data_IF_511736976184
#
_entry.id   IF_511736976184
#
_cell.length_a   1.000
_cell.length_b   1.000
_cell.length_c   1.000
_cell.angle_alpha   90.00
_cell.angle_beta   90.00
_cell.angle_gamma   90.00
#
_symmetry.space_group_name_H-M   'P 1'
#
loop_
_entity.id
_entity.type
_entity.pdbx_description
1 polymer ?
#
# COMPACT_ATOMS: atom_id res chain seq x y z
N UNK A 1 -12.47 17.74 -20.14
CA UNK A 1 -12.28 16.40 -21.52
C UNK A 1 -11.09 16.99 -21.73
N UNK A 2 -10.81 16.15 -21.41
CA UNK A 2 -8.48 15.66 -21.74
C UNK A 2 -8.46 15.32 -23.09
N UNK A 3 -7.63 15.62 -23.82
CA UNK A 3 -6.88 14.85 -24.74
C UNK A 3 -5.38 14.18 -24.72
N UNK A 4 -5.36 12.77 -24.94
CA UNK A 4 -4.66 12.28 -25.17
C UNK A 4 -3.74 12.30 -26.63
N UNK A 5 -2.64 12.65 -26.07
CA UNK A 5 -1.61 12.79 -27.74
C UNK A 5 -0.72 12.01 -27.61
N UNK A 6 -0.05 10.88 -28.71
CA UNK A 6 1.10 10.06 -28.63
C UNK A 6 2.26 11.13 -29.38
N UNK A 7 3.23 11.10 -28.48
CA UNK A 7 4.21 11.45 -29.35
C UNK A 7 5.27 11.11 -30.07
N UNK A 8 5.71 11.90 -30.81
CA UNK A 8 7.00 11.62 -32.01
C UNK A 8 8.07 11.08 -31.10
N UNK A 9 8.36 9.74 -31.83
CA UNK A 9 9.77 9.20 -31.28
C UNK A 9 10.71 10.44 -32.08
N UNK A 10 11.48 10.83 -31.57
CA UNK A 10 12.88 11.28 -31.98
C UNK A 10 14.06 10.88 -31.58
N UNK A 11 14.75 10.27 -33.09
CA UNK A 11 15.55 9.59 -33.20
C UNK A 11 16.90 10.85 -32.35
N UNK A 12 17.92 10.35 -32.07
CA UNK A 12 19.26 11.32 -31.58
C UNK A 12 20.00 10.43 -32.65
N UNK A 13 20.70 10.93 -33.83
CA UNK A 13 21.33 10.71 -34.83
C UNK A 13 22.89 10.77 -33.87
N UNK A 14 23.58 9.69 -33.62
CA UNK A 14 25.00 10.12 -33.56
C UNK A 14 25.80 9.86 -35.14
N UNK A 15 26.56 10.89 -35.64
CA UNK A 15 27.32 11.23 -36.47
C UNK A 15 28.72 10.40 -36.39
N UNK A 16 29.18 9.61 -36.73
CA UNK A 16 30.19 9.07 -36.97
C UNK A 16 30.49 8.48 -38.40
N UNK A 17 31.67 9.34 -39.21
CA UNK A 17 31.50 9.32 -40.64
C UNK A 17 32.31 7.94 -40.74
N UNK A 18 32.42 7.10 -41.84
CA UNK A 18 32.94 5.65 -42.45
C UNK A 18 32.49 5.15 -44.09
N UNK A 19 32.73 5.72 -44.70
CA UNK A 19 32.80 5.61 -46.08
C UNK A 19 32.01 3.91 -46.67
N UNK A 20 31.07 3.60 -47.60
CA UNK A 20 30.92 2.70 -48.56
C UNK A 20 29.90 1.52 -48.18
N UNK A 21 29.22 1.54 -48.50
CA UNK A 21 27.97 0.79 -49.60
C UNK A 21 27.14 0.95 -49.56
N UNK A 22 26.05 0.86 -50.58
CA UNK A 22 24.93 0.61 -51.37
C UNK A 22 24.08 -0.63 -51.12
N UNK A 23 23.10 -0.43 -50.13
CA UNK A 23 21.99 -1.24 -49.92
C UNK A 23 20.86 -0.38 -49.12
N UNK A 24 20.05 0.14 -50.04
CA UNK A 24 18.92 0.84 -50.21
C UNK A 24 18.12 -0.14 -49.19
N UNK A 25 18.48 -0.56 -47.70
CA UNK A 25 17.17 -0.95 -46.74
C UNK A 25 16.30 0.44 -46.20
N UNK A 26 15.17 0.16 -46.87
CA UNK A 26 14.81 1.78 -46.98
C UNK A 26 13.83 1.73 -45.24
N UNK A 27 14.26 1.81 -44.50
CA UNK A 27 14.16 2.17 -42.82
C UNK A 27 12.34 2.83 -43.08
N UNK A 28 11.51 1.87 -43.06
CA UNK A 28 9.78 2.52 -43.48
C UNK A 28 9.93 3.15 -41.63
N UNK A 29 10.35 4.64 -41.69
CA UNK A 29 9.80 5.38 -40.13
C UNK A 29 8.56 5.05 -40.25
N UNK A 30 7.82 4.03 -39.07
CA UNK A 30 6.78 4.28 -38.37
C UNK A 30 6.24 5.22 -38.28
N UNK A 31 5.06 5.95 -39.25
CA UNK A 31 4.40 7.05 -38.81
C UNK A 31 3.71 6.84 -37.42
N UNK A 32 3.91 7.95 -36.45
CA UNK A 32 3.61 7.92 -35.26
C UNK A 32 1.78 8.07 -35.33
N UNK A 33 1.47 7.35 -34.62
CA UNK A 33 -0.36 7.13 -34.48
C UNK A 33 -0.99 8.70 -33.62
N UNK A 34 -1.05 9.75 -34.82
CA UNK A 34 -1.96 10.75 -34.07
C UNK A 34 -3.08 10.45 -33.72
N UNK A 35 -3.36 9.74 -32.82
CA UNK A 35 -4.66 9.40 -32.45
C UNK A 35 -4.80 10.55 -31.26
N UNK A 36 -6.46 11.28 -31.09
CA UNK A 36 -6.62 12.17 -30.23
C UNK A 36 -7.42 11.46 -29.13
N UNK A 37 -7.39 11.54 -27.76
CA UNK A 37 -8.83 10.41 -27.30
C UNK A 37 -9.11 11.28 -26.66
N UNK A 38 -10.37 11.35 -25.73
CA UNK A 38 -10.89 12.14 -24.86
C UNK A 38 -10.33 11.02 -23.57
N UNK A 39 -9.66 11.68 -22.45
CA UNK A 39 -9.55 11.31 -21.12
C UNK A 39 -10.48 11.86 -19.85
N UNK A 40 -10.55 11.05 -18.85
CA UNK A 40 -10.81 11.10 -17.49
C UNK A 40 -9.99 10.88 -16.94
N UNK A 41 -9.77 11.74 -15.57
CA UNK A 41 -8.89 12.04 -14.26
C UNK A 41 -9.12 11.08 -13.55
N UNK A 42 -8.87 10.31 -13.33
CA UNK A 42 -8.89 9.49 -12.20
C UNK A 42 -8.09 9.43 -11.00
N UNK A 43 -8.25 9.47 -9.58
CA UNK A 43 -6.99 9.18 -8.50
C UNK A 43 -6.55 7.95 -8.45
N UNK A 44 -4.76 7.71 -8.54
CA UNK A 44 -4.08 6.44 -8.02
C UNK A 44 -4.86 5.73 -7.76
N UNK A 45 -5.20 6.06 -6.16
CA UNK A 45 -5.81 5.14 -5.12
C UNK A 45 -6.84 6.05 -4.29
N UNK A 46 -8.14 5.46 -3.55
CA UNK A 46 -8.62 6.46 -2.36
C UNK A 46 -8.78 5.23 -1.26
N UNK A 47 -8.63 5.80 -0.42
CA UNK A 47 -8.53 4.96 0.80
C UNK A 47 -9.14 5.58 1.82
N UNK A 48 -10.58 4.86 2.46
CA UNK A 48 -10.85 5.38 3.82
C UNK A 48 -10.01 4.68 5.06
N UNK A 49 -9.80 5.78 5.74
CA UNK A 49 -9.13 5.87 6.99
C UNK A 49 -10.63 5.47 8.00
N UNK A 50 -10.05 4.12 8.46
CA UNK A 50 -10.89 3.62 9.98
C UNK A 50 -10.55 3.21 11.10
N UNK A 51 -11.31 3.37 11.98
CA UNK A 51 -10.24 3.03 13.09
C UNK A 51 -10.59 1.24 13.63
N UNK A 52 -9.69 1.12 14.26
CA UNK A 52 -9.20 -0.43 14.42
C UNK A 52 -9.31 -0.77 16.49
N UNK A 53 -9.59 0.27 16.85
CA UNK A 53 -10.13 0.13 18.32
C UNK A 53 -11.40 1.13 18.60
N UNK A 54 -11.88 0.90 19.55
CA UNK A 54 -12.89 1.60 20.08
C UNK A 54 -12.41 2.84 21.30
N UNK A 55 -13.02 3.88 20.94
CA UNK A 55 -12.88 5.05 21.89
C UNK A 55 -13.07 6.23 21.79
N UNK A 56 -12.83 7.51 22.05
CA UNK A 56 -12.77 8.75 21.88
C UNK A 56 -11.73 9.22 20.77
N UNK A 57 -11.80 10.17 19.47
CA UNK A 57 -10.96 10.86 19.49
C UNK A 57 -10.66 11.80 19.83
N UNK A 58 -8.96 11.67 20.46
CA UNK A 58 -8.51 12.32 21.31
C UNK A 58 -7.77 14.16 20.25
N UNK A 59 -7.28 13.59 19.14
CA UNK A 59 -6.81 14.63 18.23
C UNK A 59 -7.14 14.31 16.97
N UNK A 60 -7.01 15.33 16.25
CA UNK A 60 -6.93 15.43 14.82
C UNK A 60 -5.70 15.76 14.11
N UNK A 61 -4.76 15.38 13.68
CA UNK A 61 -3.74 15.86 13.25
C UNK A 61 -3.43 16.39 12.10
N UNK A 62 -4.54 16.69 11.51
CA UNK A 62 -4.01 16.82 9.88
C UNK A 62 -5.78 17.85 9.82
N UNK A 63 -5.45 18.55 8.64
CA UNK A 63 -6.59 19.58 8.41
C UNK A 63 -7.07 19.05 6.75
N UNK A 64 -8.22 19.13 6.13
CA UNK A 64 -8.94 19.01 5.08
C UNK A 64 -7.61 19.99 3.68
N UNK A 65 -7.69 18.81 3.14
CA UNK A 65 -6.75 19.19 2.03
C UNK A 65 -5.33 18.98 1.67
N UNK A 66 -4.92 18.94 3.41
CA UNK A 66 -3.42 18.99 3.41
C UNK A 66 -2.35 17.26 2.89
N UNK A 67 -1.64 17.33 1.88
CA UNK A 67 -0.42 16.79 1.56
C UNK A 67 -0.25 16.36 2.94
N UNK A 68 0.03 14.46 2.96
CA UNK A 68 0.57 13.28 3.57
C UNK A 68 1.40 12.59 3.26
N UNK A 69 2.39 11.97 3.47
CA UNK A 69 3.16 10.71 3.18
C UNK A 69 3.02 9.67 4.47
N UNK A 70 3.35 8.28 3.76
CA UNK A 70 3.13 6.96 4.36
C UNK A 70 3.66 7.18 5.64
N UNK A 71 2.62 6.76 6.99
CA UNK A 71 3.61 6.63 8.28
C UNK A 71 3.04 8.18 8.98
N UNK A 72 2.58 9.52 7.98
CA UNK A 72 1.90 10.59 8.40
C UNK A 72 1.04 9.92 9.83
N UNK A 73 1.31 10.80 10.57
CA UNK A 73 0.41 11.00 12.05
C UNK A 73 -1.17 11.50 11.55
N UNK A 74 -2.24 10.62 11.27
CA UNK A 74 -4.02 11.50 10.70
C UNK A 74 -4.62 11.93 12.18
N UNK A 75 -4.89 10.86 12.94
CA UNK A 75 -5.76 10.48 13.64
C UNK A 75 -5.25 9.92 15.32
N UNK A 76 -5.71 10.87 16.60
CA UNK A 76 -4.90 9.75 17.87
C UNK A 76 -6.28 9.72 18.90
N UNK A 77 -6.62 8.52 18.92
CA UNK A 77 -7.81 7.89 20.21
C UNK A 77 -7.51 7.97 21.11
N UNK A 78 -8.19 8.31 22.39
CA UNK A 78 -7.42 7.86 23.84
C UNK A 78 -6.83 6.75 23.69
N UNK A 79 -5.91 7.12 24.29
CA UNK A 79 -4.99 5.74 24.82
C UNK A 79 -4.70 5.12 26.50
N UNK A 80 -5.21 6.02 27.20
CA UNK A 80 -5.46 5.91 28.78
C UNK A 80 -5.48 4.40 28.92
N UNK A 81 -6.90 4.05 28.83
CA UNK A 81 -6.97 2.46 28.93
C UNK A 81 -6.30 1.47 28.25
N UNK A 82 -5.87 1.21 27.28
CA UNK A 82 -4.80 0.74 26.55
C UNK A 82 -3.09 1.12 27.10
N UNK A 83 -2.73 2.02 27.62
CA UNK A 83 -1.89 2.02 28.28
C UNK A 83 -1.67 1.41 29.49
N UNK A 84 -2.75 1.55 30.42
CA UNK A 84 -2.83 0.68 31.45
C UNK A 84 -2.99 -0.91 31.14
N UNK A 85 -3.96 -1.15 30.32
CA UNK A 85 -3.53 -2.43 29.80
C UNK A 85 -2.54 -3.51 29.46
N UNK A 86 -1.64 -2.22 28.84
CA UNK A 86 -0.19 -2.62 28.82
C UNK A 86 0.46 -3.27 29.88
N UNK A 87 0.04 -2.14 30.63
CA UNK A 87 1.09 -2.01 32.22
C UNK A 87 0.66 -3.30 32.80
N UNK A 88 -0.57 -3.80 33.00
CA UNK A 88 -1.66 -4.82 33.75
C UNK A 88 -0.83 -6.33 33.02
N UNK A 89 -0.76 -6.21 31.52
CA UNK A 89 -0.29 -7.77 30.98
C UNK A 89 1.23 -7.23 31.33
N UNK A 90 2.03 -6.48 31.12
CA UNK A 90 3.68 -6.77 31.60
C UNK A 90 3.80 -7.21 32.99
N UNK A 91 2.76 -6.73 33.98
CA UNK A 91 2.95 -7.37 35.23
C UNK A 91 2.43 -8.20 35.60
N UNK A 92 1.86 -9.26 34.33
CA UNK A 92 1.27 -10.09 34.57
C UNK A 92 2.86 -11.35 33.87
N UNK A 93 3.53 -10.83 32.84
CA UNK A 93 4.75 -11.51 32.27
C UNK A 93 5.37 -11.58 33.40
N UNK A 94 5.81 -10.58 34.24
CA UNK A 94 6.49 -10.67 35.55
C UNK A 94 6.29 -11.61 36.46
N UNK A 95 5.10 -11.43 36.66
CA UNK A 95 5.02 -12.71 38.06
C UNK A 95 4.52 -14.36 36.97
N UNK A 96 4.68 -14.61 35.88
CA UNK A 96 4.76 -15.64 34.99
C UNK A 96 6.52 -16.25 34.82
N UNK A 97 7.48 -14.95 34.47
CA UNK A 97 8.58 -15.41 34.58
C UNK A 97 9.35 -15.61 36.23
N UNK A 98 9.13 -14.89 36.98
CA UNK A 98 8.87 -15.33 38.17
C UNK A 98 8.66 -16.77 38.92
N UNK A 99 7.82 -17.27 38.34
CA UNK A 99 7.04 -18.58 38.87
C UNK A 99 7.85 -19.37 37.71
N UNK A 100 8.15 -19.64 36.64
CA UNK A 100 9.42 -20.05 35.75
C UNK A 100 10.63 -20.06 36.76
N UNK A 101 11.16 -18.86 36.89
CA UNK A 101 12.88 -19.20 37.83
C UNK A 101 12.58 -20.01 38.86
N UNK A 102 11.02 -19.76 39.65
CA UNK A 102 10.87 -20.69 40.92
C UNK A 102 11.23 -22.02 40.72
N UNK A 103 10.24 -22.63 39.56
CA UNK A 103 10.26 -24.08 39.30
C UNK A 103 11.56 -24.41 38.29
N UNK A 104 12.29 -23.71 37.61
CA UNK A 104 13.83 -24.35 37.28
C UNK A 104 14.73 -24.64 38.60
N UNK A 105 14.82 -23.30 40.08
CA UNK A 105 15.22 -23.32 40.77
C UNK A 105 15.12 -25.08 41.51
N UNK A 106 13.19 -25.58 41.97
CA UNK A 106 13.13 -26.39 42.44
C UNK A 106 13.26 -27.80 41.69
N UNK A 107 12.68 -27.92 40.28
CA UNK A 107 13.65 -28.98 39.43
C UNK A 107 15.22 -29.35 39.84
N UNK A 108 16.30 -28.48 39.42
CA UNK A 108 17.56 -28.34 39.24
C UNK A 108 18.01 -29.15 41.00
N UNK A 109 17.28 -28.96 41.80
CA UNK A 109 17.33 -29.48 43.16
C UNK A 109 17.36 -30.77 43.08
N UNK A 110 15.63 -31.00 43.19
CA UNK A 110 15.61 -32.17 42.47
C UNK A 110 16.02 -33.50 41.90
N UNK A 111 16.92 -32.91 41.03
CA UNK A 111 17.75 -33.47 39.52
C UNK A 111 18.77 -34.16 40.56
N UNK A 112 19.31 -33.10 41.33
CA UNK A 112 20.73 -33.53 42.03
C UNK A 112 20.22 -34.06 43.07
N UNK A 113 19.06 -34.31 43.36
CA UNK A 113 18.70 -35.47 45.00
C UNK A 113 18.08 -37.10 44.40
N UNK A 114 18.08 -36.88 42.74
CA UNK A 114 17.65 -37.96 41.99
C UNK A 114 19.07 -39.02 41.90
N UNK A 115 20.22 -38.06 41.19
CA UNK A 115 21.52 -37.85 41.20
C UNK A 115 22.21 -39.03 41.87
N UNK A 116 22.11 -38.61 43.33
CA UNK A 116 22.63 -39.11 44.37
C UNK A 116 21.77 -40.33 45.16
N UNK A 117 21.27 -40.76 44.43
CA UNK A 117 20.09 -42.06 45.27
C UNK A 117 19.19 -42.17 45.51
N UNK A 118 18.25 -43.17 45.29
CA UNK A 118 16.88 -43.56 45.67
C UNK A 118 15.63 -42.84 46.09
N UNK A 119 14.56 -42.86 45.06
CA UNK A 119 13.21 -42.37 45.10
C UNK A 119 12.82 -41.56 44.66
N UNK A 120 13.80 -40.22 44.46
CA UNK A 120 14.03 -39.29 44.10
C UNK A 120 13.55 -38.66 42.34
N UNK A 121 13.59 -39.89 41.25
CA UNK A 121 13.49 -40.07 40.53
C UNK A 121 11.71 -39.57 39.46
N UNK A 122 10.92 -39.92 40.57
CA UNK A 122 9.17 -39.81 40.25
C UNK A 122 9.28 -38.13 40.81
N UNK A 123 9.70 -37.66 41.47
CA UNK A 123 10.07 -35.72 41.97
C UNK A 123 10.25 -35.00 40.86
N UNK A 124 11.78 -35.50 40.58
CA UNK A 124 12.51 -34.90 39.46
C UNK A 124 11.68 -34.58 38.40
N UNK A 125 11.00 -35.97 37.68
CA UNK A 125 10.17 -35.39 36.59
C UNK A 125 9.06 -35.17 37.37
N UNK A 126 8.25 -34.93 38.43
CA UNK A 126 7.27 -34.37 38.23
C UNK A 126 7.75 -32.54 38.30
N UNK A 127 8.98 -32.34 39.24
CA UNK A 127 9.59 -30.81 38.76
C UNK A 127 9.89 -30.61 37.28
N UNK A 128 10.31 -31.43 36.23
CA UNK A 128 10.31 -31.02 35.04
C UNK A 128 9.51 -30.53 34.51
N UNK A 129 8.18 -31.42 34.42
CA UNK A 129 6.51 -30.96 34.04
C UNK A 129 6.32 -29.90 34.52
N UNK A 130 6.59 -29.30 35.93
CA UNK A 130 5.91 -27.84 36.32
C UNK A 130 6.88 -27.09 35.53
N UNK A 131 8.48 -27.27 35.77
CA UNK A 131 8.85 -26.21 34.52
C UNK A 131 8.21 -25.71 33.29
N UNK A 132 7.83 -27.01 32.57
CA UNK A 132 7.23 -26.83 31.07
C UNK A 132 5.70 -26.45 31.35
N UNK A 133 5.25 -26.10 32.13
CA UNK A 133 3.78 -25.57 32.83
C UNK A 133 4.28 -24.11 33.28
N UNK A 134 4.99 -23.41 33.41
CA UNK A 134 5.54 -22.59 33.95
C UNK A 134 5.89 -22.29 32.85
N UNK A 135 6.57 -22.87 31.75
CA UNK A 135 7.32 -21.64 30.35
C UNK A 135 5.75 -21.75 29.20
N UNK A 136 4.80 -22.60 29.96
CA UNK A 136 4.16 -22.65 28.85
C UNK A 136 3.23 -20.99 29.43
N UNK A 137 3.04 -20.90 30.42
CA UNK A 137 2.58 -19.60 31.02
C UNK A 137 3.35 -18.70 31.08
N UNK A 138 4.47 -18.42 30.49
CA UNK A 138 5.41 -17.58 30.18
C UNK A 138 4.92 -17.37 28.55
N UNK A 139 4.77 -17.77 27.70
CA UNK A 139 4.27 -17.72 26.49
C UNK A 139 3.10 -17.47 25.66
N UNK A 140 2.43 -17.93 26.82
CA UNK A 140 0.93 -17.23 27.03
C UNK A 140 0.75 -15.92 27.48
N UNK A 141 1.30 -15.06 28.43
CA UNK A 141 1.61 -14.23 28.86
C UNK A 141 2.63 -12.86 28.29
N UNK A 142 3.56 -13.54 27.43
CA UNK A 142 3.94 -13.04 26.26
C UNK A 142 3.44 -12.96 24.86
N UNK A 143 2.33 -13.49 24.84
CA UNK A 143 1.44 -13.50 23.73
C UNK A 143 -0.06 -12.42 24.16
N UNK A 144 0.17 -12.18 25.22
CA UNK A 144 -1.39 -11.22 26.05
C UNK A 144 -0.72 -9.63 25.93
N UNK A 145 0.69 -9.88 26.36
CA UNK A 145 1.31 -8.53 26.11
C UNK A 145 1.56 -7.86 24.51
N UNK A 146 2.23 -8.92 23.73
CA UNK A 146 1.83 -8.00 22.40
C UNK A 146 0.84 -8.26 22.04
N UNK A 147 -0.51 -8.79 22.21
CA UNK A 147 -1.78 -7.97 22.00
C UNK A 147 -1.96 -6.98 22.46
N UNK A 148 -1.83 -6.52 23.79
CA UNK A 148 -1.91 -5.06 24.36
C UNK A 148 -1.31 -4.11 23.59
N UNK A 149 0.12 -4.07 23.47
CA UNK A 149 0.65 -3.46 22.99
C UNK A 149 0.28 -3.11 21.23
N UNK A 150 -0.20 -3.91 20.71
CA UNK A 150 -0.63 -4.04 19.40
C UNK A 150 -2.07 -2.86 19.51
N UNK A 151 -2.45 -3.23 20.32
CA UNK A 151 -4.13 -2.31 20.76
C UNK A 151 -4.01 -1.05 20.45
N UNK A 152 -2.37 -0.75 21.67
CA UNK A 152 -1.99 0.86 22.17
C UNK A 152 -1.48 0.82 20.56
N UNK A 153 -0.73 0.43 20.30
CA UNK A 153 -0.63 1.09 18.68
C UNK A 153 -1.39 1.40 17.62
N UNK A 154 -2.33 0.96 17.74
CA UNK A 154 -4.12 1.23 16.88
C UNK A 154 -4.33 2.45 17.32
N UNK A 155 -4.13 3.42 18.35
CA UNK A 155 -5.09 4.18 18.88
C UNK A 155 -4.25 5.85 18.41
N UNK A 156 -3.04 5.23 17.50
CA UNK A 156 -2.29 6.02 16.68
C UNK A 156 -2.68 5.59 14.95
N UNK A 157 -3.38 6.68 14.54
CA UNK A 157 -3.82 6.47 13.15
C UNK A 157 -2.69 7.03 12.07
N UNK A 158 -2.30 6.43 11.29
CA UNK A 158 -1.40 6.91 10.19
C UNK A 158 -2.13 6.64 8.96
N UNK A 159 -1.21 7.91 7.85
CA UNK A 159 -1.33 7.66 6.78
C UNK A 159 -0.54 6.16 6.19
N UNK A 160 -1.82 5.48 5.40
CA UNK A 160 -1.40 3.95 4.53
C UNK A 160 -0.75 4.37 3.00
N UNK A 161 -1.25 5.14 2.88
CA UNK A 161 -0.91 5.85 1.62
C UNK A 161 -0.31 7.51 1.41
N UNK A 162 0.46 7.82 0.40
CA UNK A 162 0.38 9.48 0.33
C UNK A 162 -0.89 9.78 -0.47
N UNK A 163 -0.84 11.11 -0.13
CA UNK A 163 -1.97 11.95 -1.17
C UNK A 163 -2.23 12.62 0.01
N UNK A 164 -3.92 13.48 -0.88
CA UNK A 164 -4.61 14.58 -0.14
C UNK A 164 -5.16 14.00 1.11
N UNK A 165 -5.64 14.14 2.71
CA UNK A 165 -6.27 13.94 3.54
C UNK A 165 -7.38 14.88 3.55
N UNK A 166 -8.50 13.99 3.71
CA UNK A 166 -10.01 14.89 4.08
C UNK A 166 -10.77 13.92 5.35
N UNK A 167 -10.78 14.64 6.75
CA UNK A 167 -11.07 14.45 8.03
C UNK A 167 -12.40 14.54 7.54
N UNK A 168 -13.24 13.43 8.81
CA UNK A 168 -14.88 13.45 8.61
C UNK A 168 -15.03 13.46 10.41
N UNK A 169 -14.10 13.21 11.04
CA UNK A 169 -14.35 13.18 12.32
C UNK A 169 -14.04 14.91 13.36
N UNK A 170 -14.24 15.08 14.43
CA UNK A 170 -13.41 15.60 15.03
C UNK A 170 -13.33 15.39 16.42
N UNK A 171 -12.02 15.91 17.05
CA UNK A 171 -12.06 15.52 18.67
C UNK A 171 -13.08 15.12 19.26
N UNK A 172 -13.30 14.20 19.97
CA UNK A 172 -14.16 14.19 20.91
C UNK A 172 -15.40 12.97 20.42
N UNK A 173 -15.64 13.11 18.97
CA UNK A 173 -15.85 12.04 18.25
C UNK A 173 -15.81 10.29 19.30
N UNK A 174 -17.11 9.62 19.49
CA UNK A 174 -16.97 8.50 19.63
C UNK A 174 -16.28 7.60 18.55
N UNK A 175 -15.78 6.92 18.55
CA UNK A 175 -15.62 5.71 17.28
C UNK A 175 -15.58 3.89 17.86
N UNK A 176 -16.47 3.33 16.66
CA UNK A 176 -16.41 1.97 17.09
C UNK A 176 -15.61 1.25 15.72
N UNK A 177 -14.94 -0.02 16.46
CA UNK A 177 -13.87 -0.40 15.83
C UNK A 177 -14.77 -1.39 14.67
N UNK A 178 -15.89 -1.96 15.47
CA UNK A 178 -16.71 -3.32 14.54
C UNK A 178 -18.08 -2.25 13.50
N UNK A 179 -18.54 -1.09 14.09
CA UNK A 179 -18.76 -0.16 13.10
C UNK A 179 -17.93 0.13 11.84
N UNK A 180 -16.46 0.13 11.84
CA UNK A 180 -15.52 0.56 10.80
C UNK A 180 -15.94 1.86 10.64
N UNK A 181 -16.05 2.89 11.65
CA UNK A 181 -16.19 4.27 11.38
C UNK A 181 -14.87 4.64 10.73
N UNK A 182 -15.48 5.53 9.97
CA UNK A 182 -14.79 6.43 8.39
C UNK A 182 -14.47 7.32 9.45
N UNK A 183 -12.72 7.89 9.84
CA UNK A 183 -12.33 8.92 10.26
C UNK A 183 -12.01 9.99 9.01
N UNK A 184 -11.38 9.32 7.97
CA UNK A 184 -11.30 10.48 7.09
C UNK A 184 -11.25 9.29 5.30
N UNK A 185 -10.59 10.07 4.35
CA UNK A 185 -10.38 9.92 3.11
C UNK A 185 -9.01 9.97 2.60
N UNK A 186 -8.07 9.30 2.48
CA UNK A 186 -6.98 9.60 1.52
C UNK A 186 -7.15 9.45 -0.05
N UNK A 187 -6.68 10.49 -1.11
CA UNK A 187 -6.81 9.97 -2.40
C UNK A 187 -5.52 10.58 -2.73
N UNK A 188 -4.72 9.19 -3.34
CA UNK A 188 -3.56 9.96 -4.27
C UNK A 188 -4.07 10.17 -5.56
N UNK A 189 -3.49 11.60 -5.48
CA UNK A 189 -3.28 12.11 -7.06
C UNK A 189 -2.30 12.17 -7.58
N UNK A 190 -0.98 11.84 -6.72
CA UNK A 190 0.58 11.67 -7.67
C UNK A 190 0.96 10.83 -7.22
N UNK A 191 1.54 9.67 -8.36
CA UNK A 191 0.84 9.85 -9.76
C UNK A 191 -0.56 9.62 -10.03
N UNK A 192 -1.21 10.05 -10.92
CA UNK A 192 -2.44 10.33 -11.51
C UNK A 192 -2.80 9.50 -12.31
N UNK A 193 -4.51 8.95 -12.70
CA UNK A 193 -4.51 8.18 -13.33
C UNK A 193 -5.03 8.71 -14.89
N UNK A 194 -5.04 8.83 -15.75
CA UNK A 194 -6.27 8.68 -16.87
C UNK A 194 -6.88 7.70 -17.49
N UNK A 195 -7.83 7.56 -17.87
CA UNK A 195 -8.47 6.74 -18.38
C UNK A 195 -9.02 6.80 -19.55
N UNK A 196 -8.86 6.74 -20.73
CA UNK A 196 -9.23 6.61 -22.01
C UNK A 196 -9.49 5.62 -22.63
N UNK A 197 -10.51 5.59 -23.63
CA UNK A 197 -11.68 4.36 -24.60
C UNK A 197 -10.68 4.40 -25.62
N UNK A 198 -10.41 3.21 -26.21
CA UNK A 198 -9.78 2.89 -27.17
C UNK A 198 -10.54 1.88 -27.94
N UNK A 199 -11.04 1.35 -29.13
CA UNK A 199 -11.75 0.93 -30.17
C UNK A 199 -10.65 -0.75 -30.32
N UNK A 200 -11.47 -1.86 -29.74
CA UNK A 200 -10.97 -3.31 -30.39
C UNK A 200 -10.35 -2.84 -31.21
N UNK A 201 -10.63 -2.64 -32.50
CA UNK A 201 -9.95 -2.73 -33.73
C UNK A 201 -8.51 -2.16 -34.02
N UNK A 202 -8.60 -0.73 -32.69
CA UNK A 202 -7.44 0.64 -32.89
C UNK A 202 -6.45 -0.42 -32.40
N UNK A 203 -6.39 -1.11 -31.18
CA UNK A 203 -5.99 -1.73 -30.14
C UNK A 203 -5.53 -2.81 -30.85
N UNK A 204 -6.45 -3.69 -32.09
CA UNK A 204 -5.33 -4.91 -32.52
C UNK A 204 -4.54 -4.16 -33.35
N UNK A 205 -4.83 -3.16 -34.58
CA UNK A 205 -4.05 -2.33 -35.13
C UNK A 205 -2.70 -1.86 -34.61
N UNK A 206 -3.08 -1.51 -33.32
CA UNK A 206 -1.34 -0.95 -32.32
C UNK A 206 -0.47 -1.95 -31.97
N UNK A 207 -1.21 -3.29 -31.45
CA UNK A 207 -0.76 -4.64 -31.73
C UNK A 207 0.43 -4.91 -32.36
N UNK A 208 -0.33 -5.28 -34.01
CA UNK A 208 0.34 -5.64 -34.97
C UNK A 208 1.12 -4.69 -35.42
N UNK A 209 1.18 -3.07 -35.20
CA UNK A 209 2.10 -2.34 -35.63
C UNK A 209 3.21 -2.25 -34.79
N UNK A 210 3.06 -2.43 -33.40
CA UNK A 210 3.64 -2.35 -32.64
C UNK A 210 5.18 -4.02 -32.78
N UNK A 211 4.52 -5.20 -33.22
CA UNK A 211 4.99 -6.22 -33.56
C UNK A 211 4.97 -7.24 -32.24
N UNK A 212 3.83 -7.42 -31.40
CA UNK A 212 3.74 -7.86 -30.44
C UNK A 212 2.03 -8.43 -30.31
N UNK A 213 2.25 -9.28 -29.50
CA UNK A 213 0.63 -9.97 -28.76
C UNK A 213 0.25 -9.34 -27.46
N UNK A 214 1.66 -8.65 -26.90
CA UNK A 214 1.12 -8.34 -25.57
C UNK A 214 1.07 -7.45 -25.30
N UNK A 215 -0.67 -6.44 -24.75
CA UNK A 215 -0.92 -5.20 -24.37
C UNK A 215 0.69 -4.64 -23.44
N UNK A 216 1.42 -5.61 -22.24
CA UNK A 216 2.56 -4.56 -21.72
C UNK A 216 3.38 -4.43 -22.75
N UNK A 217 3.60 -5.29 -23.17
CA UNK A 217 5.01 -5.04 -24.19
C UNK A 217 4.73 -3.79 -25.28
N UNK A 218 3.92 -3.28 -25.66
CA UNK A 218 3.05 -2.34 -26.38
C UNK A 218 3.10 -0.76 -25.34
N UNK A 219 2.47 -1.09 -24.29
CA UNK A 219 2.69 -0.43 -23.33
C UNK A 219 4.06 0.22 -22.85
N UNK A 220 4.60 -0.66 -22.51
CA UNK A 220 6.06 0.19 -22.31
C UNK A 220 7.08 0.56 -23.18
N UNK A 221 6.56 0.37 -24.97
CA UNK A 221 7.03 1.44 -25.73
C UNK A 221 6.47 2.95 -25.59
N UNK A 222 5.56 3.16 -25.55
CA UNK A 222 4.38 3.93 -25.47
C UNK A 222 4.12 5.30 -24.63
N UNK A 223 4.59 6.83 -24.78
CA UNK A 223 4.26 7.46 -24.07
C UNK A 223 3.17 8.58 -24.47
N UNK A 224 2.43 9.00 -23.37
CA UNK A 224 1.05 9.77 -23.76
C UNK A 224 1.73 10.86 -23.46
N UNK A 225 1.04 11.23 -23.64
CA UNK A 225 1.11 13.34 -23.62
C UNK A 225 -0.45 13.74 -23.44
N UNK A 226 -0.93 14.63 -22.45
CA UNK A 226 -2.05 15.39 -22.34
C UNK A 226 -2.26 16.95 -23.19
N UNK A 227 -3.42 16.76 -23.56
CA UNK A 227 -3.76 18.49 -23.75
C UNK A 227 -4.85 18.99 -22.81
N UNK A 228 -4.58 19.84 -21.88
CA UNK A 228 -5.87 20.32 -20.89
C UNK A 228 -6.70 20.89 -21.41
N UNK A 229 -8.31 21.41 -20.62
CA UNK A 229 -9.52 21.59 -21.35
C UNK A 229 -8.84 23.30 -22.32
N UNK A 230 -8.14 23.93 -21.14
CA UNK A 230 -7.55 25.33 -21.57
C UNK A 230 -6.76 25.15 -23.50
N UNK A 231 -6.64 24.04 -23.87
CA UNK A 231 -5.90 23.43 -24.78
C UNK A 231 -4.14 23.55 -24.58
N UNK A 232 -3.97 23.66 -23.74
CA UNK A 232 -2.09 24.03 -23.09
C UNK A 232 -2.02 22.35 -23.20
N UNK A 233 -0.52 22.19 -23.51
CA UNK A 233 0.41 20.66 -23.77
C UNK A 233 0.64 20.49 -21.85
N UNK A 234 0.05 19.21 -21.65
CA UNK A 234 0.29 19.06 -19.87
C UNK A 234 2.00 18.66 -20.11
N UNK A 235 3.18 19.12 -19.20
CA UNK A 235 4.22 19.26 -19.10
C UNK A 235 4.88 17.81 -19.10
N UNK A 236 3.98 17.36 -18.45
CA UNK A 236 4.76 14.99 -17.92
C UNK A 236 3.91 14.31 -19.11
N UNK A 237 4.97 13.51 -19.42
CA UNK A 237 4.39 12.22 -20.16
C UNK A 237 3.89 11.25 -19.35
N UNK A 238 2.53 9.86 -19.62
CA UNK A 238 2.17 9.23 -19.16
C UNK A 238 2.59 7.77 -19.97
N UNK A 239 2.39 7.25 -19.04
CA UNK A 239 2.57 6.04 -19.64
C UNK A 239 1.24 5.06 -19.60
N UNK A 240 0.69 4.37 -20.69
CA UNK A 240 -0.43 3.48 -20.64
C UNK A 240 0.22 1.86 -19.51
N UNK A 241 -0.62 1.97 -18.20
CA UNK A 241 -0.34 1.16 -17.49
C UNK A 241 -1.15 -0.46 -17.14
N UNK A 242 -2.05 -0.46 -17.55
CA UNK A 242 -3.67 -1.58 -17.96
C UNK A 242 -4.61 -1.05 -18.86
N UNK A 243 -5.15 -2.39 -19.37
CA UNK A 243 -6.66 -2.29 -19.76
C UNK A 243 -7.66 -2.74 -19.31
N UNK A 244 -8.85 -2.49 -19.54
CA UNK A 244 -10.11 -3.60 -19.30
C UNK A 244 -10.45 -4.65 -19.32
N UNK A 245 -10.22 -5.44 -18.44
CA UNK A 245 -10.52 -6.88 -18.91
C UNK A 245 -11.51 -7.25 -19.70
N UNK A 246 -12.68 -6.85 -20.09
CA UNK A 246 -13.42 -6.85 -21.00
C UNK A 246 -13.72 -5.73 -21.99
N UNK A 247 -14.20 -5.75 -23.39
CA UNK A 247 -14.98 -4.82 -23.99
C UNK A 247 -16.14 -4.42 -23.73
N UNK A 248 -17.00 -3.35 -23.72
CA UNK A 248 -17.89 -3.15 -23.52
C UNK A 248 -18.45 -3.50 -24.60
N UNK A 249 -19.88 -4.41 -24.62
CA UNK A 249 -20.44 -4.65 -25.77
C UNK A 249 -21.58 -4.07 -26.10
N UNK A 250 -21.54 -2.96 -26.04
CA UNK A 250 -22.50 -1.85 -26.49
C UNK A 250 -21.77 -1.03 -27.72
N UNK A 251 -20.71 -0.49 -27.49
CA UNK A 251 -20.13 0.20 -27.96
C UNK A 251 -18.83 -0.26 -28.75
N UNK A 252 -18.14 -1.36 -28.50
CA UNK A 252 -16.80 -1.92 -29.21
C UNK A 252 -15.03 -1.30 -27.69
N UNK A 253 -15.86 -0.91 -26.92
CA UNK A 253 -14.46 -0.13 -26.78
C UNK A 253 -14.25 -0.78 -25.67
N UNK A 254 -12.42 -0.25 -25.28
CA UNK A 254 -11.69 -0.63 -24.44
C UNK A 254 -11.40 0.18 -23.57
N UNK A 255 -11.41 0.17 -21.80
CA UNK A 255 -11.13 1.25 -21.24
C UNK A 255 -9.61 1.17 -21.05
N UNK A 256 -8.57 2.08 -21.37
CA UNK A 256 -6.82 1.92 -20.91
C UNK A 256 -6.59 2.90 -19.73
N UNK A 257 -5.81 2.96 -18.60
CA UNK A 257 -5.68 3.69 -18.26
C UNK A 257 -4.32 4.01 -18.25
N UNK A 258 -3.89 5.29 -18.25
CA UNK A 258 -2.45 5.69 -17.89
C UNK A 258 -2.05 6.53 -16.60
N UNK A 259 -0.19 6.58 -16.35
CA UNK A 259 -0.37 7.09 -14.63
C UNK A 259 0.67 8.51 -15.65
N UNK A 260 0.42 9.49 -15.21
CA UNK A 260 0.87 10.62 -15.18
C UNK A 260 1.50 11.43 -14.07
N UNK A 261 2.61 11.40 -13.85
CA UNK A 261 3.24 12.44 -12.57
C UNK A 261 2.50 13.74 -12.72
N UNK A 262 1.90 14.17 -11.24
CA UNK A 262 0.86 14.80 -10.89
C UNK A 262 1.78 15.78 -9.83
N UNK A 263 3.05 16.56 -9.73
CA UNK A 263 3.57 16.75 -8.59
C UNK A 263 2.70 18.19 -7.92
N UNK A 264 2.58 18.96 -9.02
CA UNK A 264 1.89 20.23 -8.97
C UNK A 264 0.47 20.28 -9.00
N UNK A 265 -0.47 18.88 -8.74
CA UNK A 265 -2.24 18.96 -8.51
C UNK A 265 -2.50 19.74 -9.38
N UNK A 266 -2.10 19.98 -10.67
CA UNK A 266 -2.43 20.73 -12.46
C UNK A 266 -3.54 19.42 -12.29
N UNK A 267 -3.70 18.06 -12.29
CA UNK A 267 -4.79 17.27 -12.72
C UNK A 267 -5.54 17.19 -11.80
N UNK A 268 -6.93 17.32 -11.45
CA UNK A 268 -7.96 16.78 -10.49
C UNK A 268 -9.04 15.74 -11.03
N UNK A 269 -9.13 14.80 -10.31
CA UNK A 269 -9.77 13.82 -10.78
C UNK A 269 -11.70 14.08 -10.68
N UNK A 270 -11.97 13.60 -11.91
CA UNK A 270 -13.51 13.76 -11.67
C UNK A 270 -13.53 14.59 -14.02
#
# INVERSE_FOLDING_TARGET
NLRVRWPRLSLLACLLTGIMALSASGAMAAEPLNLTLEGVVEPRARVAVANQVTGIVSRVLVVAGQKVAVGDPLFEIDAADFEIDVSAAHAALDEAVARLRLAEDVAERQSRLAERGSGAEARATQATIEVNVAKASVARQESALRAAELALSRTRIVASIPGIVRPRVAPGTFVEAEAGTILGEIVQIDPILVGYTVSYEDRQRSLKKAGTTSAREMFDRVALSLVLPSGDSYAHTGRPMFESAEVDSTNGMLTTWAEFPNPDGILVPG
#
